data_IF_714415622739
#
_entry.id   IF_714415622739
#
_cell.length_a   1.000
_cell.length_b   1.000
_cell.length_c   1.000
_cell.angle_alpha   90.00
_cell.angle_beta   90.00
_cell.angle_gamma   90.00
#
_symmetry.space_group_name_H-M   'P 1'
#
loop_
_entity.id
_entity.type
_entity.pdbx_description
1 polymer ?
#
# COMPACT_ATOMS: atom_id res chain seq x y z
N UNK A 1 1.74 39.13 35.12
CA UNK A 1 0.56 38.52 33.63
C UNK A 1 1.76 37.55 33.08
N UNK A 2 1.30 36.50 32.77
CA UNK A 2 1.78 35.32 32.13
C UNK A 2 1.50 35.09 30.58
N UNK A 3 2.42 35.13 30.13
CA UNK A 3 2.69 35.33 28.38
C UNK A 3 1.42 34.64 27.77
N UNK A 4 0.98 34.88 26.55
CA UNK A 4 0.27 34.42 26.28
C UNK A 4 0.76 32.81 24.94
N UNK A 5 1.97 33.07 25.03
CA UNK A 5 2.93 31.75 24.81
C UNK A 5 3.13 30.79 26.22
N UNK A 6 2.90 30.86 27.25
CA UNK A 6 2.40 30.14 28.81
C UNK A 6 1.38 29.44 29.00
N UNK A 7 -0.03 29.56 27.84
CA UNK A 7 -1.33 29.01 27.97
C UNK A 7 -1.48 28.18 26.56
N UNK A 8 -0.11 27.37 25.89
CA UNK A 8 -0.50 26.79 24.64
C UNK A 8 0.89 25.63 24.78
N UNK A 9 0.30 24.42 25.74
CA UNK A 9 1.03 23.44 25.14
C UNK A 9 0.69 23.00 23.83
N UNK A 10 1.23 23.41 23.16
CA UNK A 10 1.41 23.33 21.70
C UNK A 10 2.20 22.16 21.54
N UNK A 11 1.90 21.02 21.69
CA UNK A 11 3.10 20.33 20.91
C UNK A 11 2.83 18.93 22.18
N UNK A 12 1.93 18.65 22.98
CA UNK A 12 1.07 17.71 23.72
C UNK A 12 0.55 16.37 22.75
N UNK A 13 1.86 15.72 23.02
CA UNK A 13 0.96 14.21 21.79
C UNK A 13 -0.02 13.84 22.65
N UNK A 14 -1.01 13.41 22.26
CA UNK A 14 -2.34 12.76 22.00
C UNK A 14 -1.79 11.66 23.02
N UNK A 15 -2.17 11.30 24.17
CA UNK A 15 -2.04 9.80 24.45
C UNK A 15 -3.23 8.87 24.33
N UNK A 16 -3.93 9.43 23.47
CA UNK A 16 -5.36 8.57 23.03
C UNK A 16 -4.73 8.23 21.53
N UNK A 17 -4.45 9.23 20.88
CA UNK A 17 -3.77 9.16 19.25
C UNK A 17 -2.48 7.87 19.07
N UNK A 18 -1.30 8.00 20.57
CA UNK A 18 -0.09 7.31 20.19
C UNK A 18 -0.74 6.16 21.00
N UNK A 19 -1.60 5.70 22.02
CA UNK A 19 -2.02 4.01 21.98
C UNK A 19 -2.52 3.32 21.59
N UNK A 20 -3.24 4.27 20.36
CA UNK A 20 -3.90 3.63 19.32
C UNK A 20 -2.83 2.32 18.21
N UNK A 21 -3.49 1.11 18.43
CA UNK A 21 -2.75 0.19 17.93
C UNK A 21 -3.11 -0.11 16.71
N UNK A 22 -4.02 0.17 16.28
CA UNK A 22 -4.62 0.13 14.66
C UNK A 22 -4.53 0.77 13.35
N UNK A 23 -4.09 0.45 12.52
CA UNK A 23 -4.03 0.92 11.13
C UNK A 23 -5.02 2.22 10.92
N UNK A 24 -4.70 3.45 10.76
CA UNK A 24 -5.47 4.48 10.20
C UNK A 24 -6.04 4.03 9.21
N UNK A 25 -7.81 4.26 9.09
CA UNK A 25 -8.68 3.45 8.32
C UNK A 25 -8.99 1.77 7.90
N UNK A 26 -8.65 1.53 8.73
CA UNK A 26 -9.19 0.23 9.25
C UNK A 26 -10.55 -0.14 9.92
N UNK A 27 -11.39 -0.85 10.05
CA UNK A 27 -12.60 -1.62 10.87
C UNK A 27 -12.42 -0.89 12.58
N UNK A 28 -11.40 -1.61 13.20
CA UNK A 28 -10.72 -1.63 14.29
C UNK A 28 -10.21 0.29 14.93
N UNK A 29 -9.58 0.72 13.85
CA UNK A 29 -9.63 1.88 14.58
C UNK A 29 -10.46 3.26 14.32
N UNK A 30 -11.95 2.66 13.54
CA UNK A 30 -12.71 3.47 14.18
C UNK A 30 -13.59 3.11 15.26
N UNK A 31 -13.89 2.05 15.22
CA UNK A 31 -14.29 0.89 16.39
C UNK A 31 -13.49 1.58 17.60
N UNK A 32 -12.13 1.62 17.96
CA UNK A 32 -11.57 2.09 18.43
C UNK A 32 -12.17 3.63 19.37
N UNK A 33 -11.77 4.35 18.25
CA UNK A 33 -12.17 5.49 18.78
C UNK A 33 -13.78 5.81 19.45
N UNK A 34 -14.74 4.97 18.53
CA UNK A 34 -16.62 4.65 19.41
C UNK A 34 -16.38 4.41 20.50
N UNK A 35 -15.51 3.40 20.88
CA UNK A 35 -14.89 2.72 22.42
C UNK A 35 -15.03 4.12 23.41
N UNK A 36 -13.74 4.66 22.84
CA UNK A 36 -13.40 5.20 23.47
C UNK A 36 -14.48 6.61 23.78
N UNK A 37 -14.91 7.14 22.90
CA UNK A 37 -16.32 8.13 23.38
C UNK A 37 -16.80 7.58 23.90
N UNK A 38 -17.78 6.20 23.70
CA UNK A 38 -18.38 6.05 25.28
C UNK A 38 -17.87 5.76 26.32
N UNK A 39 -17.09 5.57 26.55
CA UNK A 39 -16.18 5.87 27.52
C UNK A 39 -16.07 6.75 28.23
N UNK A 40 -15.57 8.20 27.67
CA UNK A 40 -15.14 9.40 27.84
C UNK A 40 -16.83 9.68 28.28
N UNK A 41 -18.43 9.55 27.60
CA UNK A 41 -19.51 10.34 27.56
C UNK A 41 -19.93 9.45 28.96
N UNK A 42 -19.39 7.82 29.61
CA UNK A 42 -19.80 7.53 30.39
C UNK A 42 -19.26 7.75 31.66
N UNK A 43 -18.32 8.55 31.42
CA UNK A 43 -16.97 8.90 32.76
C UNK A 43 -16.12 8.23 33.17
N UNK A 44 -15.42 7.06 32.25
CA UNK A 44 -14.88 5.79 32.66
C UNK A 44 -13.45 6.25 32.13
N UNK A 45 -13.29 7.25 31.24
CA UNK A 45 -12.03 7.55 30.63
C UNK A 45 -11.90 9.66 30.91
N UNK A 46 -11.07 9.39 31.73
CA UNK A 46 -10.27 11.29 31.94
C UNK A 46 -8.99 11.19 30.85
N UNK A 47 -9.75 12.02 30.16
CA UNK A 47 -8.66 12.85 28.72
C UNK A 47 -8.22 14.39 29.30
N UNK A 48 -7.04 14.74 28.26
CA UNK A 48 -6.37 16.15 28.66
C UNK A 48 -7.63 16.54 27.80
N UNK A 49 -7.78 18.16 28.50
CA UNK A 49 -8.23 19.42 27.89
C UNK A 49 -8.35 19.25 26.66
N UNK A 50 -6.72 19.28 26.01
CA UNK A 50 -6.52 18.98 24.44
C UNK A 50 -6.86 18.15 23.72
N UNK A 51 -7.45 17.01 24.11
CA UNK A 51 -8.38 15.74 23.46
C UNK A 51 -9.90 16.03 23.20
N UNK A 52 -10.18 16.74 24.25
CA UNK A 52 -11.84 17.02 23.93
C UNK A 52 -12.01 16.93 22.24
N UNK A 53 -10.99 17.99 21.10
CA UNK A 53 -12.03 18.30 19.61
C UNK A 53 -12.01 16.77 19.67
N UNK A 54 -11.05 15.77 19.39
CA UNK A 54 -10.87 14.62 18.96
C UNK A 54 -11.93 13.60 19.15
N UNK A 55 -12.56 13.68 21.06
CA UNK A 55 -14.20 13.02 21.39
C UNK A 55 -14.55 13.45 20.88
N UNK A 56 -14.98 15.06 20.42
CA UNK A 56 -16.46 15.79 20.20
C UNK A 56 -16.68 15.65 18.56
N UNK A 57 -15.70 14.86 18.00
CA UNK A 57 -15.80 15.16 16.43
C UNK A 57 -16.37 13.80 16.02
N UNK A 58 -16.57 13.45 14.88
CA UNK A 58 -17.22 12.79 13.97
C UNK A 58 -16.17 11.15 13.93
N UNK A 59 -14.71 10.86 14.37
CA UNK A 59 -14.32 10.16 14.13
C UNK A 59 -14.63 9.01 14.16
N UNK A 60 -14.33 7.78 13.89
CA UNK A 60 -15.08 6.93 13.67
C UNK A 60 -16.47 6.29 13.32
N UNK A 61 -16.84 7.51 12.81
CA UNK A 61 -18.76 7.35 12.30
C UNK A 61 -18.18 7.60 10.68
N UNK A 62 -19.42 7.39 10.00
CA UNK A 62 -19.54 7.09 8.63
C UNK A 62 -20.74 7.66 8.04
N UNK A 63 -20.90 8.49 6.71
CA UNK A 63 -21.89 9.13 6.29
C UNK A 63 -22.19 8.69 4.80
N UNK A 64 -23.16 8.71 4.13
CA UNK A 64 -23.24 8.02 2.84
C UNK A 64 -22.93 9.25 1.75
N UNK A 65 -22.40 8.83 0.88
CA UNK A 65 -22.24 10.15 0.08
C UNK A 65 -22.41 9.86 -1.20
N UNK A 66 -23.17 9.75 -2.50
CA UNK A 66 -23.10 9.24 -3.83
C UNK A 66 -22.73 7.87 -3.73
N UNK A 67 -24.02 7.00 -2.38
CA UNK A 67 -23.82 5.49 -2.25
C UNK A 67 -22.54 5.06 -2.06
N UNK A 68 -21.74 6.01 -1.49
CA UNK A 68 -20.38 5.01 -0.74
C UNK A 68 -20.38 5.48 0.62
N UNK A 69 -20.46 4.77 1.30
CA UNK A 69 -19.89 5.35 3.06
C UNK A 69 -18.62 5.68 3.20
N UNK A 70 -18.71 6.93 3.48
CA UNK A 70 -17.07 7.97 3.84
C UNK A 70 -17.21 7.71 5.29
N UNK A 71 -15.77 7.90 5.51
CA UNK A 71 -15.32 7.77 7.33
C UNK A 71 -15.65 9.87 7.21
N UNK A 72 -16.41 9.76 8.16
CA UNK A 72 -15.89 11.05 8.98
C UNK A 72 -14.89 11.54 9.54
N UNK A 73 -14.14 12.72 9.11
CA UNK A 73 -13.19 13.42 10.21
C UNK A 73 -11.93 12.49 10.06
N UNK A 74 -12.10 11.36 9.42
CA UNK A 74 -10.62 10.84 9.30
C UNK A 74 -10.42 10.77 7.37
N UNK A 75 -9.18 11.62 7.57
CA UNK A 75 -8.20 12.15 6.54
C UNK A 75 -7.29 11.19 6.48
N UNK A 76 -7.54 10.38 5.07
CA UNK A 76 -6.48 8.93 5.00
C UNK A 76 -6.10 9.06 3.59
N UNK A 77 -4.96 9.02 3.41
CA UNK A 77 -4.44 8.61 1.81
C UNK A 77 -4.19 7.47 1.68
N UNK A 78 -5.67 6.83 1.11
CA UNK A 78 -4.81 5.15 0.27
C UNK A 78 -3.66 5.34 -0.40
N UNK A 79 -2.73 5.70 -0.32
CA UNK A 79 -1.50 4.97 -1.14
C UNK A 79 -1.77 3.78 -2.11
N UNK A 80 -2.57 4.27 -3.16
CA UNK A 80 -2.82 3.43 -4.23
C UNK A 80 -1.61 2.87 -5.11
N UNK A 81 -0.76 1.42 -4.83
CA UNK A 81 -0.08 1.19 -5.58
C UNK A 81 0.39 1.24 -7.12
N UNK A 82 1.89 2.27 -7.08
CA UNK A 82 1.94 2.14 -8.89
C UNK A 82 1.69 1.12 -9.50
N UNK A 83 0.40 1.32 -10.52
CA UNK A 83 0.20 -0.09 -11.92
C UNK A 83 1.19 -0.48 -12.58
N UNK A 84 1.20 -1.54 -12.63
CA UNK A 84 2.23 -1.68 -14.06
C UNK A 84 3.62 -1.46 -14.27
N UNK A 85 3.97 -1.20 -13.22
CA UNK A 85 5.74 -0.47 -12.46
C UNK A 85 6.09 -1.76 -12.11
N UNK A 86 7.06 -2.54 -12.34
CA UNK A 86 7.76 -3.52 -11.54
C UNK A 86 8.46 -3.32 -10.85
N UNK A 87 8.59 -3.78 -9.52
CA UNK A 87 9.93 -3.49 -8.82
C UNK A 87 10.44 -4.43 -8.07
N UNK A 88 11.72 -4.75 -7.46
CA UNK A 88 12.91 -4.84 -6.95
C UNK A 88 12.16 -5.74 -5.54
N UNK A 89 12.13 -6.78 -4.94
CA UNK A 89 11.92 -7.26 -3.90
C UNK A 89 10.86 -8.25 -3.48
N UNK A 90 10.28 -8.34 -2.24
CA UNK A 90 8.72 -9.59 -1.91
C UNK A 90 9.51 -10.65 -1.65
N UNK A 91 8.18 -11.48 -2.12
CA UNK A 91 8.63 -12.95 -1.72
C UNK A 91 9.26 -13.81 -3.32
N UNK A 92 9.03 -12.83 -4.02
CA UNK A 92 9.84 -13.31 -5.42
C UNK A 92 10.91 -12.36 -5.49
N UNK A 93 11.99 -12.07 -6.67
CA UNK A 93 13.11 -11.31 -7.24
C UNK A 93 12.17 -9.91 -7.47
N UNK A 94 11.26 -10.12 -8.49
CA UNK A 94 10.27 -9.11 -8.34
C UNK A 94 8.95 -9.21 -8.62
N UNK A 95 8.11 -7.88 -8.17
CA UNK A 95 7.09 -8.17 -8.02
C UNK A 95 6.32 -6.50 -8.85
N UNK A 96 4.94 -6.64 -9.30
CA UNK A 96 4.41 -5.26 -9.58
C UNK A 96 3.00 -5.71 -9.17
N UNK A 97 2.44 -4.38 -9.58
CA UNK A 97 0.58 -4.30 -8.95
C UNK A 97 0.10 -4.07 -10.24
N UNK A 98 -1.16 -4.51 -10.55
CA UNK A 98 -1.57 -4.93 -12.03
C UNK A 98 -3.42 -5.21 -11.86
N UNK A 99 -4.43 -4.06 -12.23
CA UNK A 99 -5.33 -4.01 -12.22
C UNK A 99 -6.15 -4.98 -13.04
N UNK A 100 -6.18 -6.17 -11.79
CA UNK A 100 -7.43 -7.17 -12.65
C UNK A 100 -8.86 -6.75 -13.61
N UNK A 101 -9.19 -6.93 -14.96
CA UNK A 101 -10.25 -6.33 -15.16
C UNK A 101 -10.82 -6.73 -15.84
N UNK A 102 -11.32 -8.20 -14.98
CA UNK A 102 -12.20 -8.94 -14.63
C UNK A 102 -12.70 -8.70 -12.87
N UNK A 103 -12.19 -8.18 -12.33
CA UNK A 103 -12.41 -8.17 -10.99
C UNK A 103 -12.79 -6.64 -10.50
N UNK A 104 -12.25 -5.70 -10.96
CA UNK A 104 -11.42 -5.03 -10.64
C UNK A 104 -10.36 -4.61 -9.62
N UNK A 105 -10.15 -5.84 -8.79
CA UNK A 105 -9.16 -5.60 -8.09
C UNK A 105 -7.81 -5.45 -8.45
N UNK A 106 -6.77 -4.78 -7.32
CA UNK A 106 -5.48 -4.80 -7.46
C UNK A 106 -4.90 -6.12 -6.88
N UNK A 107 -4.35 -7.00 -7.86
CA UNK A 107 -3.63 -8.01 -8.03
C UNK A 107 -1.59 -7.91 -7.38
N UNK A 108 -1.37 -8.42 -6.97
CA UNK A 108 0.15 -8.18 -6.79
C UNK A 108 0.83 -9.37 -7.20
N UNK A 109 1.50 -9.38 -8.26
CA UNK A 109 2.27 -10.94 -9.16
C UNK A 109 3.39 -10.35 -8.94
N UNK A 110 4.64 -11.71 -8.60
CA UNK A 110 5.43 -12.19 -8.22
C UNK A 110 6.39 -13.03 -8.88
N UNK A 111 7.29 -12.46 -9.40
CA UNK A 111 8.46 -13.22 -10.01
C UNK A 111 9.75 -13.75 -10.11
N UNK A 112 10.72 -14.39 -10.35
CA UNK A 112 12.08 -14.58 -10.39
C UNK A 112 12.20 -15.49 -9.11
N UNK A 113 13.39 -15.82 -9.23
CA UNK A 113 14.24 -17.11 -8.68
C UNK A 113 14.82 -16.02 -7.33
N UNK A 114 14.68 -16.52 -6.60
CA UNK A 114 15.02 -16.54 -4.90
C UNK A 114 16.75 -17.14 -4.34
N UNK A 115 16.99 -17.89 -5.34
CA UNK A 115 18.23 -18.47 -4.65
C UNK A 115 19.56 -18.08 -5.06
N UNK A 116 19.80 -16.66 -5.80
CA UNK A 116 20.62 -16.20 -6.23
C UNK A 116 21.00 -16.14 -7.21
N UNK A 117 20.33 -17.12 -8.62
CA UNK A 117 20.27 -17.30 -9.92
C UNK A 117 20.03 -15.73 -10.71
N UNK A 118 21.56 -15.12 -11.31
CA UNK A 118 21.00 -13.95 -12.03
C UNK A 118 20.40 -14.46 -13.08
N UNK A 119 19.84 -13.22 -14.27
CA UNK A 119 19.63 -13.53 -14.61
C UNK A 119 20.26 -13.14 -16.31
N UNK A 120 20.42 -13.86 -17.39
CA UNK A 120 21.15 -14.28 -18.23
C UNK A 120 20.63 -13.19 -19.40
N UNK A 121 20.60 -11.89 -19.38
CA UNK A 121 20.11 -11.06 -20.41
C UNK A 121 20.87 -11.11 -21.53
N UNK A 122 22.12 -10.78 -21.21
CA UNK A 122 22.98 -10.71 -22.58
C UNK A 122 23.23 -11.89 -23.01
N UNK A 123 22.66 -12.94 -22.80
CA UNK A 123 23.51 -14.27 -23.58
C UNK A 123 22.25 -14.25 -24.30
N UNK A 124 22.10 -14.46 -25.98
CA UNK A 124 21.58 -15.07 -26.83
C UNK A 124 20.60 -16.39 -26.81
N UNK A 125 22.00 -16.94 -26.67
CA UNK A 125 21.44 -19.04 -26.32
C UNK A 125 20.58 -19.24 -25.30
N UNK A 126 20.84 -18.37 -24.15
CA UNK A 126 19.92 -18.74 -22.45
C UNK A 126 18.59 -17.27 -22.77
N UNK A 127 18.22 -16.31 -23.71
CA UNK A 127 17.25 -15.85 -23.90
C UNK A 127 16.33 -16.35 -24.87
N UNK A 128 16.84 -17.28 -25.72
CA UNK A 128 16.24 -18.05 -26.65
C UNK A 128 15.51 -19.54 -26.38
N UNK A 129 16.34 -19.69 -25.45
CA UNK A 129 15.83 -21.20 -24.52
C UNK A 129 14.93 -20.60 -23.44
N UNK A 130 14.72 -19.21 -22.76
CA UNK A 130 14.21 -19.11 -21.74
C UNK A 130 12.70 -18.55 -22.73
N UNK A 131 12.69 -17.86 -24.29
CA UNK A 131 11.49 -17.83 -24.60
C UNK A 131 10.57 -19.16 -25.16
N UNK A 132 11.39 -20.04 -25.65
CA UNK A 132 10.39 -21.41 -26.41
C UNK A 132 10.11 -22.11 -24.99
N UNK A 133 10.78 -22.38 -23.90
CA UNK A 133 10.41 -22.85 -22.81
C UNK A 133 9.16 -22.47 -22.05
N UNK A 134 8.86 -20.75 -21.71
CA UNK A 134 8.17 -20.48 -21.51
C UNK A 134 7.00 -19.71 -22.47
N UNK A 135 6.74 -20.19 -23.48
CA UNK A 135 6.17 -19.88 -24.97
C UNK A 135 5.76 -18.20 -24.88
N UNK A 136 6.68 -17.40 -24.77
CA UNK A 136 6.35 -16.09 -24.75
C UNK A 136 6.06 -14.94 -25.89
N UNK A 137 5.81 -15.77 -26.83
CA UNK A 137 4.87 -15.24 -27.83
C UNK A 137 3.58 -15.48 -27.47
N UNK A 138 2.89 -16.57 -26.83
CA UNK A 138 1.38 -16.86 -26.14
C UNK A 138 1.71 -16.20 -24.91
N UNK A 139 2.25 -15.31 -24.19
CA UNK A 139 2.26 -14.37 -23.21
C UNK A 139 1.64 -13.30 -22.80
N UNK A 140 0.03 -13.17 -22.81
CA UNK A 140 -0.75 -11.94 -23.29
C UNK A 140 -1.19 -11.08 -21.57
N UNK A 141 -1.11 -12.45 -21.00
CA UNK A 141 -1.96 -12.02 -19.56
C UNK A 141 -1.15 -11.30 -18.76
N UNK A 142 -1.53 -9.90 -18.50
CA UNK A 142 -0.56 -9.03 -17.29
C UNK A 142 -0.95 -9.40 -15.88
N UNK A 143 -1.50 -10.38 -15.69
CA UNK A 143 -2.21 -10.71 -14.14
C UNK A 143 -1.57 -12.41 -14.16
N UNK A 144 -0.90 -12.31 -15.17
CA UNK A 144 -0.03 -13.46 -14.71
C UNK A 144 1.63 -13.26 -14.68
N UNK A 145 1.96 -13.81 -13.63
CA UNK A 145 3.90 -13.89 -13.80
C UNK A 145 4.53 -14.21 -14.78
N UNK A 146 4.11 -15.33 -15.95
CA UNK A 146 4.55 -15.35 -17.00
C UNK A 146 5.17 -14.15 -18.19
N UNK A 147 3.93 -13.39 -18.19
CA UNK A 147 4.02 -12.18 -18.97
C UNK A 147 5.14 -11.36 -18.34
N UNK A 148 5.17 -10.98 -17.06
CA UNK A 148 6.44 -10.47 -16.65
C UNK A 148 7.48 -10.83 -16.50
N UNK A 149 7.74 -12.15 -16.26
CA UNK A 149 9.04 -12.68 -16.81
C UNK A 149 9.42 -12.93 -18.17
N UNK A 150 8.39 -12.54 -19.56
CA UNK A 150 8.93 -12.15 -20.88
C UNK A 150 9.07 -11.45 -21.41
N UNK A 151 8.53 -10.24 -20.45
CA UNK A 151 8.81 -8.76 -20.73
C UNK A 151 10.21 -8.06 -19.40
N UNK A 152 10.48 -8.99 -19.14
CA UNK A 152 11.73 -8.93 -18.30
C UNK A 152 12.61 -7.69 -19.15
N UNK A 153 13.42 -8.22 -19.92
CA UNK A 153 14.26 -7.42 -20.86
C UNK A 153 13.66 -5.34 -20.77
N UNK A 154 11.86 -4.80 -21.00
CA UNK A 154 11.87 -4.22 -21.53
C UNK A 154 11.71 -2.98 -19.95
N UNK A 155 12.30 -4.07 -18.58
CA UNK A 155 12.44 -3.32 -17.19
C UNK A 155 13.31 -3.42 -16.55
N UNK A 156 14.83 -4.10 -17.48
CA UNK A 156 15.65 -4.12 -16.57
C UNK A 156 16.82 -3.25 -16.22
N UNK A 157 16.65 -2.01 -16.81
CA UNK A 157 16.98 -0.80 -15.81
C UNK A 157 16.37 -0.10 -14.69
N UNK A 158 15.21 -0.55 -15.44
CA UNK A 158 14.03 0.17 -13.52
C UNK A 158 14.45 -0.95 -12.77
N UNK A 159 14.79 -1.88 -12.96
CA UNK A 159 15.01 -3.09 -11.80
C UNK A 159 16.41 -3.45 -11.35
N UNK A 160 17.36 -2.60 -11.70
CA UNK A 160 18.85 -2.31 -11.59
C UNK A 160 19.56 -3.74 -12.22
N UNK A 161 18.91 -4.35 -13.57
CA UNK A 161 19.46 -5.36 -13.96
C UNK A 161 20.36 -4.77 -14.99
N UNK A 162 21.66 -5.25 -15.24
CA UNK A 162 22.80 -4.88 -16.18
C UNK A 162 22.25 -5.22 -17.95
N UNK A 163 22.39 -4.96 -18.81
CA UNK A 163 21.79 -5.67 -19.93
C UNK A 163 20.41 -5.17 -20.26
N UNK A 164 19.59 -5.80 -21.37
CA UNK A 164 18.19 -5.59 -21.36
C UNK A 164 18.15 -4.38 -22.56
N UNK A 165 16.45 -4.24 -23.13
CA UNK A 165 16.52 -3.12 -23.92
C UNK A 165 14.84 -2.64 -23.87
N UNK A 166 14.52 -2.03 -25.32
CA UNK A 166 13.20 -1.98 -25.78
C UNK A 166 12.64 -3.73 -26.38
N UNK A 167 12.43 -4.73 -25.67
CA UNK A 167 12.71 -6.11 -26.19
C UNK A 167 11.37 -6.58 -25.11
N UNK A 168 11.06 -7.66 -25.81
CA UNK A 168 10.79 -9.19 -24.96
C UNK A 168 11.40 -10.06 -25.80
N UNK A 169 11.72 -11.37 -24.69
CA UNK A 169 11.94 -12.39 -25.13
C UNK A 169 11.13 -13.42 -26.39
#
# INVERSE_FOLDING_TARGET
MKSFNEHCSCGSESGLVENNLYRVGSEKYFQYWRDLREQYHNGELEIDPTEIEIMESNLGEFAQFNGEDVALDCIFEEKQPELNKPKKGGSKKYYVYVKDPSTGNIKKISWGDTTGLKVKLNDPKARKSFAARHKCDQANDKTTARYWACRLPRYAKQLGLSGGGSFFW
#
